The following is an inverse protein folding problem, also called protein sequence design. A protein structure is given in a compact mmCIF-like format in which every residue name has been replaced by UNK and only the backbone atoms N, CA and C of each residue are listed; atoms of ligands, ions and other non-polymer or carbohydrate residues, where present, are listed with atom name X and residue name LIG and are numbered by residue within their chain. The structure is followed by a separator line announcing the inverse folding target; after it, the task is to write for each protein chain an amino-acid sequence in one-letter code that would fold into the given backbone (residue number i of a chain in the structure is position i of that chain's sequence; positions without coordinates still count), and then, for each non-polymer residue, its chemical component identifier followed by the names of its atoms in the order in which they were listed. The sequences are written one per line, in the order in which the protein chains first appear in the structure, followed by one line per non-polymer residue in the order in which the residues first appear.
data_IF_932760403158
#
_entry.id   IF_932760403158
#
_cell.length_a   1.000
_cell.length_b   1.000
_cell.length_c   1.000
_cell.angle_alpha   90.00
_cell.angle_beta   90.00
_cell.angle_gamma   90.00
#
_symmetry.space_group_name_H-M   'P 1'
#
loop_
_entity.id
_entity.type
_entity.pdbx_description
1 polymer ?
#
# COMPACT_ATOMS: atom_id res chain seq x y z
N UNK A 1 -2.89 13.84 -2.29
CA UNK A 1 -2.36 13.34 -3.10
C UNK A 1 -2.24 13.51 -4.76
N UNK A 2 -3.00 14.56 -5.33
CA UNK A 2 -2.83 14.52 -6.65
C UNK A 2 -1.42 15.26 -7.20
N UNK A 3 -0.60 15.64 -6.29
CA UNK A 3 0.65 16.71 -6.70
C UNK A 3 1.86 16.00 -6.61
N UNK A 4 1.60 14.02 -6.58
CA UNK A 4 2.75 12.86 -6.40
C UNK A 4 3.04 13.10 -8.13
N UNK A 5 4.02 13.74 -8.27
CA UNK A 5 4.73 13.31 -9.90
C UNK A 5 5.76 12.11 -10.11
N UNK A 6 5.90 11.44 -8.93
CA UNK A 6 6.66 10.32 -8.94
C UNK A 6 5.51 8.86 -9.20
N UNK A 7 6.10 7.56 -9.44
CA UNK A 7 5.90 6.58 -9.27
C UNK A 7 5.11 6.30 -7.85
N UNK A 8 3.91 5.46 -8.12
CA UNK A 8 3.62 5.16 -6.42
C UNK A 8 2.79 4.36 -6.17
N UNK A 9 2.90 3.42 -5.25
CA UNK A 9 2.43 2.31 -5.11
C UNK A 9 1.98 2.48 -2.85
N UNK A 10 0.86 1.73 -2.71
CA UNK A 10 0.39 1.58 -1.43
C UNK A 10 -0.13 0.49 -1.18
N UNK A 11 0.79 -0.22 0.38
CA UNK A 11 1.03 -1.09 0.78
C UNK A 11 0.42 -1.16 2.31
N UNK A 12 -0.58 -1.85 2.65
CA UNK A 12 -1.31 -1.87 3.88
C UNK A 12 -1.37 -3.02 4.25
N UNK A 13 -1.72 -3.40 5.47
CA UNK A 13 -2.06 -4.61 6.45
C UNK A 13 -3.52 -5.14 6.51
N UNK A 14 -4.16 -5.89 6.80
CA UNK A 14 -5.56 -6.27 6.38
C UNK A 14 -6.10 -5.93 7.65
N UNK A 15 -4.79 -6.24 8.75
CA UNK A 15 -5.55 -6.52 10.58
C UNK A 15 -5.05 -4.86 10.51
N UNK A 16 -5.05 -3.77 9.81
CA UNK A 16 -4.66 -2.13 10.62
C UNK A 16 -5.20 -1.70 11.52
N UNK A 17 -5.05 -1.78 12.70
CA UNK A 17 -5.95 -1.06 13.70
C UNK A 17 -6.08 0.04 13.46
N UNK A 18 -5.68 1.35 12.92
CA UNK A 18 -5.65 2.41 12.68
C UNK A 18 -6.16 3.30 11.24
N UNK A 19 -6.23 2.28 10.10
CA UNK A 19 -6.56 2.40 9.06
C UNK A 19 -8.14 1.10 8.91
N UNK A 20 -9.26 2.01 7.66
CA UNK A 20 -9.74 0.68 7.11
C UNK A 20 -9.23 1.10 6.02
N UNK A 21 -8.27 -0.41 5.76
CA UNK A 21 -7.59 -0.31 4.61
C UNK A 21 -7.89 -1.13 3.30
N UNK A 22 -9.21 -1.80 3.52
CA UNK A 22 -10.03 -2.19 2.28
C UNK A 22 -10.94 -1.31 1.63
N UNK A 23 -10.58 0.54 2.06
CA UNK A 23 -11.39 1.36 1.15
C UNK A 23 -10.10 2.27 0.85
N UNK A 24 -9.10 1.80 1.03
CA UNK A 24 -7.85 2.82 0.39
C UNK A 24 -7.50 2.48 -1.45
N UNK A 25 -8.10 1.50 -1.78
CA UNK A 25 -8.40 1.37 -3.25
C UNK A 25 -9.30 2.31 -3.73
N UNK A 26 -10.36 1.77 -3.30
CA UNK A 26 -11.87 2.67 -3.52
C UNK A 26 -11.72 4.38 -3.81
N UNK A 27 -11.04 4.36 -2.53
CA UNK A 27 -10.76 5.90 -2.76
C UNK A 27 -10.19 6.71 -3.21
N UNK A 28 -9.15 6.12 -3.02
CA UNK A 28 -8.14 5.97 -4.62
C UNK A 28 -8.38 6.20 -6.13
N UNK A 29 -9.06 5.58 -6.27
CA UNK A 29 -10.17 5.13 -7.25
C UNK A 29 -10.87 6.69 -7.65
N UNK A 30 -11.89 7.00 -6.41
CA UNK A 30 -12.60 7.97 -6.60
C UNK A 30 -12.01 9.44 -6.64
N UNK A 31 -10.41 9.28 -6.28
CA UNK A 31 -9.56 10.67 -6.27
C UNK A 31 -9.21 10.70 -7.93
N UNK A 32 -9.52 9.96 -8.79
CA UNK A 32 -8.37 9.13 -9.86
C UNK A 32 -7.06 8.81 -10.18
N UNK A 33 -6.35 8.60 -8.75
CA UNK A 33 -5.67 7.92 -8.50
C UNK A 33 -5.21 6.62 -8.66
N UNK A 34 -4.15 6.11 -9.98
CA UNK A 34 -4.56 4.64 -10.42
C UNK A 34 -3.25 3.91 -9.69
N UNK A 35 -2.76 4.38 -8.61
CA UNK A 35 -1.41 3.93 -7.94
C UNK A 35 -2.12 2.15 -7.69
N UNK A 36 -1.11 1.11 -7.14
CA UNK A 36 -1.16 -0.26 -7.09
C UNK A 36 -1.38 0.14 -5.63
N UNK A 37 -2.62 -1.51 -4.70
CA UNK A 37 -2.81 -1.14 -3.49
C UNK A 37 -2.73 -2.50 -3.11
N UNK A 38 -1.52 -2.65 -2.55
CA UNK A 38 -1.76 -4.46 -2.01
C UNK A 38 -1.61 -4.12 -0.34
N UNK A 39 -2.79 -5.32 -0.40
CA UNK A 39 -3.05 -5.64 1.25
C UNK A 39 -2.49 -6.72 1.71
N UNK A 40 -1.70 -6.25 2.61
CA UNK A 40 -1.00 -8.04 2.87
C UNK A 40 -1.45 -8.23 4.32
N UNK A 41 -1.93 -9.91 3.96
CA UNK A 41 -2.98 -10.20 5.21
C UNK A 41 -2.16 -10.48 6.69
N UNK A 42 -3.47 -10.52 7.69
CA UNK A 42 -3.20 -10.22 8.71
C UNK A 42 -1.86 -9.99 9.33
N UNK A 43 -1.89 -8.34 9.06
CA UNK A 43 -0.65 -7.78 9.33
C UNK A 43 -1.14 -6.26 10.29
N UNK A 44 -0.48 -5.76 11.18
CA UNK A 44 -1.29 -4.52 11.88
C UNK A 44 -0.13 -3.41 11.45
N UNK A 45 -0.81 -2.08 12.17
CA UNK A 45 -0.46 -0.91 11.71
C UNK A 45 1.45 -0.93 11.50
N UNK A 46 1.76 -1.71 12.95
CA UNK A 46 2.90 -0.96 13.48
C UNK A 46 4.33 -2.79 12.63
N UNK A 47 3.33 -3.32 12.36
CA UNK A 47 3.79 -4.95 12.26
C UNK A 47 4.11 -5.02 10.51
N UNK A 48 3.41 -3.95 9.70
CA UNK A 48 3.64 -3.68 8.39
C UNK A 48 5.45 -2.88 8.12
N UNK A 49 5.56 -2.78 9.48
CA UNK A 49 7.32 -2.11 9.01
C UNK A 49 8.23 -2.88 9.91
N UNK A 50 7.66 -4.12 10.08
CA UNK A 50 9.00 -5.56 10.97
C UNK A 50 8.83 -6.77 10.12
N UNK A 51 7.33 -6.97 9.36
CA UNK A 51 7.09 -8.07 9.27
C UNK A 51 8.00 -8.36 7.81
N UNK A 52 8.67 -9.46 7.49
CA UNK A 52 9.26 -9.92 6.26
C UNK A 52 8.63 -9.84 5.26
N UNK A 53 6.91 -10.41 5.57
CA UNK A 53 5.84 -9.80 4.32
C UNK A 53 5.00 -8.34 3.64
N UNK A 54 5.53 -7.67 4.37
CA UNK A 54 5.42 -6.55 4.20
C UNK A 54 6.52 -5.97 3.80
N UNK A 55 7.78 -6.10 4.32
CA UNK A 55 9.28 -5.73 3.84
C UNK A 55 9.27 -6.77 2.49
N UNK A 56 8.44 -7.63 2.11
CA UNK A 56 8.85 -8.46 0.53
C UNK A 56 7.64 -7.45 -0.51
N UNK A 57 6.55 -7.37 0.27
CA UNK A 57 5.75 -6.34 -0.58
C UNK A 57 6.01 -4.70 -1.31
N UNK A 58 6.87 -4.62 -0.21
CA UNK A 58 7.28 -3.06 -0.18
C UNK A 58 8.64 -3.18 -1.17
N UNK A 59 9.59 -4.11 -1.72
CA UNK A 59 10.15 -4.59 -2.40
C UNK A 59 10.02 -4.77 -3.77
N UNK A 60 9.18 -5.94 -3.53
CA UNK A 60 8.98 -5.81 -4.82
C UNK A 60 7.47 -4.23 -5.66
N UNK A 61 7.29 -3.67 -4.94
CA UNK A 61 6.57 -2.50 -5.42
C UNK A 61 7.12 -1.62 -5.84
N UNK A 62 8.51 -1.30 -5.19
CA UNK A 62 9.71 -0.65 -5.63
C UNK A 62 9.96 -1.29 -6.98
N UNK A 63 10.53 -2.40 -7.00
CA UNK A 63 11.04 -2.89 -8.61
C UNK A 63 9.97 -3.16 -9.67
N UNK A 64 8.69 -2.81 -9.84
CA UNK A 64 7.65 -2.86 -10.79
C UNK A 64 7.70 -1.22 -11.18
N UNK A 65 8.08 -0.18 -10.33
CA UNK A 65 8.26 1.14 -10.30
C UNK A 65 9.17 1.67 -11.13
N UNK A 66 10.44 0.89 -11.18
CA UNK A 66 11.45 0.78 -11.92
C UNK A 66 11.82 0.21 -13.33
N UNK A 67 10.74 -0.22 -13.69
CA UNK A 67 10.71 -1.13 -14.93
C UNK A 67 9.97 -0.55 -15.77
#
# INVERSE_FOLDING_TARGET
MRNVKRPCAVIAGTDDEAFKTDQLEPELRALGIQWPVTLVPDIGHIALTLDKRALAAAVQAVEKMTQ
#
